data_IF_700450436266
#
_entry.id   IF_700450436266
#
_cell.length_a   1.000
_cell.length_b   1.000
_cell.length_c   1.000
_cell.angle_alpha   90.00
_cell.angle_beta   90.00
_cell.angle_gamma   90.00
#
_symmetry.space_group_name_H-M   'P 1'
#
loop_
_entity.id
_entity.type
_entity.pdbx_description
1 polymer ?
#
# COMPACT_ATOMS: atom_id res chain seq x y z
N UNK A 1 4.91 -22.86 22.90
CA UNK A 1 4.44 -21.71 22.69
C UNK A 1 3.82 -22.13 21.21
N UNK A 2 2.55 -21.35 20.78
CA UNK A 2 2.26 -21.10 19.55
C UNK A 2 2.97 -19.90 18.72
N UNK A 3 3.22 -20.29 17.53
CA UNK A 3 4.06 -19.00 16.58
C UNK A 3 3.02 -18.15 15.74
N UNK A 4 3.58 -17.11 15.46
CA UNK A 4 3.09 -16.29 14.44
C UNK A 4 3.44 -16.31 13.07
N UNK A 5 2.35 -16.85 12.58
CA UNK A 5 2.98 -16.59 10.71
C UNK A 5 2.03 -14.63 10.10
N UNK A 6 2.79 -13.86 9.58
CA UNK A 6 1.84 -13.07 9.42
C UNK A 6 1.85 -12.73 7.55
N UNK A 7 0.98 -11.89 7.17
CA UNK A 7 0.66 -12.32 5.92
C UNK A 7 0.09 -10.72 5.42
N UNK A 8 0.20 -10.50 3.96
CA UNK A 8 -0.01 -9.04 3.16
C UNK A 8 0.83 -8.24 3.88
N UNK A 9 2.02 -8.26 4.24
CA UNK A 9 2.85 -7.11 4.24
C UNK A 9 2.69 -5.56 4.01
N UNK A 10 2.64 -6.06 2.80
CA UNK A 10 2.52 -4.22 1.77
C UNK A 10 0.76 -3.96 1.54
N UNK A 11 0.19 -5.24 2.47
CA UNK A 11 -1.38 -4.59 2.46
C UNK A 11 -2.02 -4.91 0.83
N UNK A 12 -1.97 -5.70 0.15
CA UNK A 12 -2.07 -6.09 -1.08
C UNK A 12 -1.61 -4.94 -2.42
N UNK A 13 -0.56 -4.53 -1.47
CA UNK A 13 0.67 -3.42 -2.61
C UNK A 13 0.44 -2.13 -2.66
N UNK A 14 -0.69 -1.62 -1.67
CA UNK A 14 -0.70 0.14 -0.94
C UNK A 14 0.42 0.33 -0.63
N UNK A 15 0.87 -0.55 -0.01
CA UNK A 15 2.22 0.27 1.03
C UNK A 15 3.11 0.80 0.42
N UNK A 16 3.48 0.36 -1.29
CA UNK A 16 4.26 0.86 -2.60
C UNK A 16 3.70 1.88 -3.05
N UNK A 17 2.65 2.68 -2.15
CA UNK A 17 2.52 3.94 -2.51
C UNK A 17 1.94 4.37 -4.33
N UNK A 18 2.10 2.40 -5.01
CA UNK A 18 1.60 3.02 -6.28
C UNK A 18 0.57 3.58 -6.71
N UNK A 19 -0.51 3.25 -5.99
CA UNK A 19 -2.44 4.28 -6.03
C UNK A 19 -2.36 5.42 -5.54
N UNK A 20 -1.37 6.46 -5.59
CA UNK A 20 -1.34 8.01 -5.16
C UNK A 20 -1.88 9.05 -5.88
N UNK A 21 -2.16 7.96 -7.09
CA UNK A 21 -1.94 8.82 -8.31
C UNK A 21 -3.32 8.00 -9.40
N UNK A 22 -4.43 6.92 -8.30
CA UNK A 22 -5.30 6.20 -8.80
C UNK A 22 -5.01 4.72 -8.76
N UNK A 23 -5.39 4.29 -9.10
CA UNK A 23 -5.94 2.67 -9.20
C UNK A 23 -5.02 2.34 -11.07
N UNK A 24 -3.21 2.18 -10.78
CA UNK A 24 -3.07 1.81 -12.29
C UNK A 24 -3.57 -0.03 -12.77
N UNK A 25 -3.69 -0.14 -14.09
CA UNK A 25 -4.42 -1.28 -14.77
C UNK A 25 -3.72 -2.55 -14.40
N UNK A 26 -2.90 -2.32 -14.73
CA UNK A 26 -1.66 -3.77 -14.02
C UNK A 26 -1.43 -3.99 -12.49
N UNK A 27 -2.58 -3.24 -11.85
CA UNK A 27 -2.66 -3.26 -10.24
C UNK A 27 -3.39 -4.45 -9.70
N UNK A 28 -3.60 -5.14 -8.26
CA UNK A 28 -4.18 -6.21 -8.11
C UNK A 28 -5.72 -5.54 -8.22
N UNK A 29 -5.37 -3.86 -7.87
CA UNK A 29 -6.79 -3.32 -7.71
C UNK A 29 -7.80 -3.06 -8.80
N UNK A 30 -6.74 -3.34 -10.01
CA UNK A 30 -7.51 -3.56 -11.63
C UNK A 30 -8.25 -4.56 -11.41
N UNK A 31 -8.31 -5.30 -11.32
CA UNK A 31 -8.63 -6.74 -11.42
C UNK A 31 -10.39 -7.16 -10.98
N UNK A 32 -10.82 -7.77 -11.69
CA UNK A 32 -12.28 -7.40 -11.71
C UNK A 32 -13.09 -8.55 -10.25
N UNK A 33 -12.10 -9.37 -9.64
CA UNK A 33 -11.93 -10.02 -8.62
C UNK A 33 -11.70 -9.36 -6.93
N UNK A 34 -11.27 -8.11 -7.64
CA UNK A 34 -10.52 -7.03 -6.40
C UNK A 34 -11.15 -5.56 -6.79
N UNK A 35 -13.02 -5.74 -6.55
CA UNK A 35 -13.21 -4.64 -6.81
C UNK A 35 -13.53 -3.78 -5.15
N UNK A 36 -14.13 -4.91 -4.32
CA UNK A 36 -13.52 -4.38 -2.91
C UNK A 36 -12.07 -3.88 -2.45
N UNK A 37 -10.99 -3.99 -3.04
CA UNK A 37 -9.82 -3.43 -2.62
C UNK A 37 -9.58 -2.22 -3.78
N UNK A 38 -10.37 -1.86 -4.44
CA UNK A 38 -10.52 -0.39 -5.20
C UNK A 38 -11.07 0.34 -4.61
N UNK A 39 -12.45 -0.01 -3.70
CA UNK A 39 -13.14 0.83 -3.30
C UNK A 39 -12.51 1.00 -1.89
N UNK A 40 -11.74 -0.10 -1.04
CA UNK A 40 -11.13 0.38 0.07
C UNK A 40 -9.90 1.65 -0.03
N UNK A 41 -9.16 1.42 -1.65
CA UNK A 41 -8.36 2.39 -1.80
C UNK A 41 -8.80 4.27 -2.26
N UNK A 42 -9.64 3.70 -2.88
CA UNK A 42 -10.52 5.35 -3.03
C UNK A 42 -11.50 5.68 -1.84
N UNK A 43 -12.11 4.89 -0.89
CA UNK A 43 -12.28 5.24 0.17
C UNK A 43 -11.37 6.71 1.15
N UNK A 44 -12.07 7.56 1.93
CA UNK A 44 -11.57 8.44 2.46
C UNK A 44 -10.78 8.24 3.41
N UNK A 45 -10.79 6.46 4.21
CA UNK A 45 -9.38 6.07 4.75
C UNK A 45 -8.46 5.55 4.09
N UNK A 46 -8.72 5.51 2.81
CA UNK A 46 -7.96 4.61 1.49
C UNK A 46 -6.80 6.32 1.47
N UNK A 47 -7.52 6.75 1.29
CA UNK A 47 -6.53 8.82 0.66
C UNK A 47 -6.10 9.22 2.18
N UNK A 48 -6.72 8.93 2.90
CA UNK A 48 -5.94 9.33 4.58
C UNK A 48 -4.84 8.34 4.51
N UNK A 49 -4.73 7.08 4.51
CA UNK A 49 -3.90 6.09 4.47
C UNK A 49 -2.76 6.87 3.06
N UNK A 50 -2.92 7.21 2.24
CA UNK A 50 -1.76 7.17 0.95
C UNK A 50 -1.39 8.50 1.55
N UNK A 51 -1.93 9.78 2.31
CA UNK A 51 -1.43 10.72 2.25
C UNK A 51 -0.09 10.62 3.47
N UNK A 52 -0.20 10.02 5.02
CA UNK A 52 0.49 8.85 5.62
C UNK A 52 1.49 8.51 4.94
N UNK A 53 1.71 7.42 3.45
CA UNK A 53 2.88 6.79 3.13
C UNK A 53 3.60 8.49 1.83
N UNK A 54 2.12 9.13 1.74
CA UNK A 54 3.89 10.37 1.27
C UNK A 54 4.43 10.91 2.93
N UNK A 55 4.08 10.98 3.58
CA UNK A 55 5.00 11.72 4.35
C UNK A 55 5.98 10.50 5.09
N UNK A 56 5.44 9.22 4.80
CA UNK A 56 6.95 8.33 5.09
C UNK A 56 7.97 8.17 4.28
N UNK A 57 7.72 8.27 2.86
CA UNK A 57 8.99 9.02 1.60
C UNK A 57 9.80 9.25 1.66
N UNK A 58 9.56 10.68 2.38
CA UNK A 58 11.23 11.29 2.67
C UNK A 58 11.91 10.25 3.72
N UNK A 59 11.43 9.54 4.79
CA UNK A 59 11.95 8.80 5.83
C UNK A 59 13.01 7.94 4.61
N UNK A 60 12.12 6.34 4.28
CA UNK A 60 12.50 6.13 3.08
C UNK A 60 13.77 6.23 2.04
N UNK A 61 14.02 7.28 1.69
CA UNK A 61 15.00 8.13 0.85
C UNK A 61 15.74 8.40 1.44
N UNK A 62 16.02 9.53 3.02
CA UNK A 62 16.64 9.37 3.98
C UNK A 62 17.72 8.10 4.43
N UNK A 63 16.79 6.66 4.22
CA UNK A 63 17.37 5.47 4.87
C UNK A 63 17.71 5.00 3.29
N UNK A 64 17.84 5.35 2.41
CA UNK A 64 18.17 4.90 0.89
C UNK A 64 17.53 3.29 0.67
N UNK A 65 16.47 3.25 0.89
CA UNK A 65 15.49 2.15 0.42
C UNK A 65 13.87 2.90 -0.28
N UNK A 66 13.30 1.79 -0.56
CA UNK A 66 11.40 1.82 -1.13
C UNK A 66 10.57 1.68 -0.07
N UNK A 67 9.60 2.52 -0.37
CA UNK A 67 8.34 2.27 0.89
C UNK A 67 7.80 1.05 1.11
N UNK A 68 7.84 -0.30 0.59
CA UNK A 68 8.00 -1.35 0.60
C UNK A 68 8.81 -2.24 1.12
N UNK A 69 11.07 -1.85 1.10
CA UNK A 69 11.67 -2.12 1.99
C UNK A 69 11.53 -1.79 3.56
N UNK A 70 11.21 -0.41 3.66
CA UNK A 70 10.96 0.47 4.72
C UNK A 70 10.07 -0.43 5.54
N UNK A 71 8.33 -0.97 4.96
CA UNK A 71 7.58 -1.92 5.31
C UNK A 71 7.63 -3.46 5.84
N UNK A 72 8.91 -3.96 5.54
CA UNK A 72 9.27 -5.18 6.10
C UNK A 72 10.58 -5.30 6.45
#
# INVERSE_FOLDING_TARGET
>A
GVGAMTWSPLACGIISGKYGNGVPESSRAALKCYQWLKEKIISEEGRKQQGKLKDLSPIAERLGCTLPQLAV
#
